data_IF_796043966492
#
_entry.id   IF_796043966492
#
_cell.length_a   1.000
_cell.length_b   1.000
_cell.length_c   1.000
_cell.angle_alpha   90.00
_cell.angle_beta   90.00
_cell.angle_gamma   90.00
#
_symmetry.space_group_name_H-M   'P 1'
#
loop_
_entity.id
_entity.type
_entity.pdbx_description
1 polymer ?
#
# COMPACT_ATOMS: atom_id res chain seq x y z
N UNK A 1 -88.35 -12.51 -62.36
CA UNK A 1 -87.68 -12.29 -61.20
C UNK A 1 -86.92 -12.74 -60.69
N UNK A 2 -86.04 -13.41 -62.00
CA UNK A 2 -84.29 -13.83 -60.95
C UNK A 2 -83.25 -13.10 -61.26
N UNK A 3 -83.43 -12.14 -61.84
CA UNK A 3 -81.73 -11.19 -62.25
C UNK A 3 -81.98 -10.25 -60.46
N UNK A 4 -82.42 -9.58 -59.62
CA UNK A 4 -82.62 -9.30 -58.52
C UNK A 4 -82.04 -9.96 -57.34
N UNK A 5 -81.93 -11.27 -57.28
CA UNK A 5 -81.51 -12.02 -56.43
C UNK A 5 -79.72 -12.61 -56.43
N UNK A 6 -79.55 -12.55 -57.28
CA UNK A 6 -78.15 -12.62 -57.71
C UNK A 6 -77.27 -11.46 -57.55
N UNK A 7 -77.79 -10.20 -57.64
CA UNK A 7 -77.22 -9.01 -57.41
C UNK A 7 -76.81 -8.45 -55.74
N UNK A 8 -77.76 -9.20 -55.08
CA UNK A 8 -78.14 -9.26 -53.65
C UNK A 8 -76.79 -10.12 -53.05
N UNK A 9 -76.65 -11.37 -53.23
CA UNK A 9 -75.40 -12.08 -53.27
C UNK A 9 -74.12 -11.66 -53.35
N UNK A 10 -73.66 -11.13 -54.66
CA UNK A 10 -72.82 -10.56 -54.73
C UNK A 10 -72.39 -9.41 -54.06
N UNK A 11 -73.36 -8.40 -53.87
CA UNK A 11 -72.84 -7.17 -52.74
C UNK A 11 -72.63 -7.79 -51.61
N UNK A 12 -73.35 -8.73 -50.82
CA UNK A 12 -73.34 -9.48 -49.40
C UNK A 12 -71.87 -10.05 -49.44
N UNK A 13 -71.29 -10.72 -50.46
CA UNK A 13 -70.22 -11.32 -50.32
C UNK A 13 -69.32 -10.47 -50.19
N UNK A 14 -68.90 -9.42 -51.53
CA UNK A 14 -68.35 -8.35 -51.22
C UNK A 14 -68.06 -7.60 -49.90
N UNK A 15 -69.09 -7.01 -49.41
CA UNK A 15 -68.78 -6.71 -48.10
C UNK A 15 -68.78 -7.44 -46.68
N UNK A 16 -68.90 -8.61 -46.88
CA UNK A 16 -67.97 -9.27 -45.90
C UNK A 16 -66.34 -10.04 -46.12
N UNK A 17 -66.09 -10.05 -47.28
CA UNK A 17 -64.79 -9.92 -47.59
C UNK A 17 -63.52 -8.80 -47.14
N UNK A 18 -64.37 -7.43 -47.47
CA UNK A 18 -64.21 -6.06 -46.75
C UNK A 18 -64.20 -5.94 -45.80
N UNK A 19 -65.04 -6.86 -44.74
CA UNK A 19 -64.85 -7.01 -43.64
C UNK A 19 -63.82 -7.58 -42.65
N UNK A 20 -63.57 -9.05 -43.05
CA UNK A 20 -62.87 -9.43 -43.00
C UNK A 20 -61.38 -8.48 -43.25
N UNK A 21 -60.80 -8.07 -44.44
CA UNK A 21 -60.12 -7.93 -44.83
C UNK A 21 -59.71 -6.62 -43.75
N UNK A 22 -60.58 -5.58 -43.10
CA UNK A 22 -60.56 -4.51 -42.59
C UNK A 22 -59.95 -5.26 -41.01
N UNK A 23 -60.49 -5.92 -40.77
CA UNK A 23 -60.07 -6.47 -39.64
C UNK A 23 -58.92 -6.75 -39.79
N UNK A 24 -58.14 -7.66 -40.05
CA UNK A 24 -57.21 -8.21 -40.06
C UNK A 24 -56.49 -7.02 -40.72
N UNK A 25 -56.27 -6.29 -41.32
CA UNK A 25 -55.34 -4.66 -41.03
C UNK A 25 -55.54 -3.91 -39.73
N UNK A 26 -56.48 -4.14 -39.07
CA UNK A 26 -56.11 -3.43 -37.55
C UNK A 26 -55.59 -4.41 -36.42
N UNK A 27 -56.09 -5.53 -36.97
CA UNK A 27 -54.64 -6.85 -35.59
C UNK A 27 -53.36 -6.62 -36.50
N UNK A 28 -52.88 -6.15 -37.98
CA UNK A 28 -51.57 -6.54 -38.28
C UNK A 28 -50.74 -4.74 -37.57
N UNK A 29 -51.60 -3.79 -37.76
CA UNK A 29 -51.49 -2.79 -37.06
C UNK A 29 -51.30 -2.66 -35.46
N UNK A 30 -51.94 -3.93 -34.64
CA UNK A 30 -51.77 -3.75 -33.52
C UNK A 30 -50.67 -4.52 -33.09
N UNK A 31 -50.32 -5.69 -33.88
CA UNK A 31 -49.52 -6.22 -33.61
C UNK A 31 -47.75 -5.35 -34.02
N UNK A 32 -48.14 -4.60 -34.86
CA UNK A 32 -46.90 -3.95 -35.69
C UNK A 32 -46.70 -3.03 -34.08
N UNK A 33 -47.27 -2.59 -33.37
CA UNK A 33 -47.37 -1.61 -32.33
C UNK A 33 -46.81 -2.13 -31.14
N UNK A 34 -47.65 -3.39 -30.95
CA UNK A 34 -46.67 -4.67 -29.77
C UNK A 34 -45.72 -4.48 -29.95
N UNK A 35 -45.19 -5.00 -31.07
CA UNK A 35 -43.65 -5.38 -31.60
C UNK A 35 -42.86 -4.56 -31.30
N UNK A 36 -43.08 -3.19 -31.56
CA UNK A 36 -42.22 -2.12 -31.81
C UNK A 36 -42.23 -1.75 -30.21
N UNK A 37 -43.49 -1.41 -28.98
CA UNK A 37 -43.11 -1.34 -28.07
C UNK A 37 -42.48 -2.55 -26.99
N UNK A 38 -42.63 -3.59 -27.41
CA UNK A 38 -41.45 -4.96 -26.82
C UNK A 38 -39.85 -4.67 -27.36
N UNK A 39 -39.55 -4.16 -28.68
CA UNK A 39 -38.48 -4.18 -28.72
C UNK A 39 -37.83 -2.44 -28.27
N UNK A 40 -38.74 -1.71 -27.86
CA UNK A 40 -37.66 -0.50 -27.24
C UNK A 40 -37.80 -1.18 -25.42
N UNK A 41 -38.55 -1.58 -25.05
CA UNK A 41 -38.67 -2.62 -23.78
C UNK A 41 -37.55 -3.15 -23.39
N UNK A 42 -37.30 -4.08 -24.41
CA UNK A 42 -36.05 -4.81 -24.77
C UNK A 42 -34.70 -4.29 -24.66
N UNK A 43 -34.42 -3.44 -25.68
CA UNK A 43 -33.70 -2.30 -25.56
C UNK A 43 -33.40 -1.70 -23.80
N UNK A 44 -34.41 -1.48 -23.58
CA UNK A 44 -34.21 -0.44 -22.05
C UNK A 44 -33.35 -2.10 -20.81
N UNK A 45 -34.03 -2.98 -20.74
CA UNK A 45 -34.02 -4.02 -20.27
C UNK A 45 -32.36 -4.44 -20.26
N UNK A 46 -32.30 -4.43 -21.70
CA UNK A 46 -30.49 -4.75 -22.14
C UNK A 46 -29.45 -3.40 -21.66
N UNK A 47 -30.04 -2.48 -21.90
CA UNK A 47 -29.11 -1.51 -21.22
C UNK A 47 -28.64 -1.45 -20.13
N UNK A 48 -29.82 -1.79 -18.88
CA UNK A 48 -29.64 -1.75 -17.71
C UNK A 48 -29.03 -2.76 -17.22
N UNK A 49 -29.32 -3.99 -17.69
CA UNK A 49 -28.36 -5.23 -17.49
C UNK A 49 -26.97 -4.83 -18.08
N UNK A 50 -26.98 -4.29 -19.29
CA UNK A 50 -25.61 -4.15 -19.12
C UNK A 50 -24.64 -3.24 -17.85
N UNK A 51 -25.38 -1.80 -17.74
CA UNK A 51 -24.97 -0.93 -16.87
C UNK A 51 -25.35 -2.11 -15.18
N UNK A 52 -25.69 -2.74 -15.19
CA UNK A 52 -26.10 -3.63 -14.01
C UNK A 52 -24.67 -4.55 -13.94
N UNK A 53 -23.84 -5.30 -15.06
CA UNK A 53 -22.82 -6.11 -14.91
C UNK A 53 -21.66 -5.07 -14.91
N UNK A 54 -21.77 -3.82 -15.37
CA UNK A 54 -20.55 -3.36 -15.28
C UNK A 54 -19.90 -2.98 -13.87
N UNK A 55 -21.01 -2.21 -13.68
CA UNK A 55 -21.31 -2.01 -12.25
C UNK A 55 -20.91 -2.85 -10.66
N UNK A 56 -21.46 -3.51 -11.26
CA UNK A 56 -21.55 -5.09 -10.62
C UNK A 56 -19.29 -5.37 -10.27
N UNK A 57 -19.25 -5.29 -11.79
CA UNK A 57 -17.40 -5.61 -11.98
C UNK A 57 -16.77 -4.47 -11.07
N UNK A 58 -17.41 -3.31 -11.21
CA UNK A 58 -16.81 -2.30 -10.75
C UNK A 58 -16.41 -2.43 -9.24
N UNK A 59 -17.81 -2.37 -8.51
CA UNK A 59 -17.61 -2.50 -7.12
C UNK A 59 -16.96 -4.38 -7.14
N UNK A 60 -16.68 -4.73 -7.37
CA UNK A 60 -15.77 -6.15 -7.28
C UNK A 60 -14.25 -6.00 -7.57
N UNK A 61 -14.02 -4.94 -8.07
CA UNK A 61 -12.35 -4.28 -8.31
C UNK A 61 -12.19 -3.58 -7.25
N UNK A 62 -13.08 -2.41 -7.36
CA UNK A 62 -12.81 -1.80 -5.60
C UNK A 62 -12.87 -2.51 -4.11
N UNK A 63 -13.72 -3.51 -3.90
CA UNK A 63 -13.73 -4.49 -3.12
C UNK A 63 -12.16 -4.84 -3.19
N UNK A 64 -11.88 -5.61 -4.19
CA UNK A 64 -10.34 -6.32 -4.12
C UNK A 64 -9.26 -5.86 -3.87
N UNK A 65 -9.52 -4.40 -3.98
CA UNK A 65 -8.45 -2.83 -3.94
C UNK A 65 -8.46 -2.25 -2.40
N UNK A 66 -9.88 -2.43 -1.95
CA UNK A 66 -9.68 -2.37 -0.68
C UNK A 66 -9.06 -3.36 0.17
N UNK A 67 -9.44 -4.21 -0.06
CA UNK A 67 -8.68 -5.38 0.83
C UNK A 67 -7.46 -5.61 0.60
N UNK A 68 -6.92 -5.12 -0.37
CA UNK A 68 -5.80 -5.43 -0.95
C UNK A 68 -4.77 -3.92 0.25
N UNK A 69 -5.12 -3.04 0.23
CA UNK A 69 -4.84 -1.88 0.73
C UNK A 69 -4.77 -2.18 2.10
N UNK A 70 -5.60 -2.61 2.48
CA UNK A 70 -6.16 -3.00 4.05
C UNK A 70 -4.62 -4.20 4.43
N UNK A 71 -4.36 -5.05 4.03
CA UNK A 71 -3.55 -5.93 4.17
C UNK A 71 -2.10 -5.20 4.28
N UNK A 72 -2.12 -4.22 3.22
CA UNK A 72 -0.84 -3.16 3.16
C UNK A 72 -0.77 -2.33 4.26
N UNK A 73 -1.61 -1.58 4.79
CA UNK A 73 -1.74 -0.97 5.77
C UNK A 73 -1.32 -1.76 6.98
N UNK A 74 -1.98 -2.63 7.28
CA UNK A 74 -1.97 -3.91 8.47
C UNK A 74 -0.25 -4.09 9.09
N UNK A 75 0.38 -4.27 7.65
CA UNK A 75 1.51 -4.58 7.42
C UNK A 75 2.66 -3.12 7.49
N UNK A 76 1.91 -1.90 7.70
CA UNK A 76 2.84 -0.81 7.38
C UNK A 76 2.92 -0.50 8.87
N UNK A 77 1.48 -0.62 9.96
CA UNK A 77 1.57 -0.59 11.23
C UNK A 77 2.38 -1.55 12.04
N UNK A 78 2.75 -3.06 11.52
CA UNK A 78 3.85 -3.38 12.46
C UNK A 78 4.78 -3.25 12.06
N UNK A 79 5.34 -2.49 10.77
CA UNK A 79 6.75 -2.18 10.75
C UNK A 79 6.77 -0.87 11.49
N UNK A 80 6.03 0.08 11.41
CA UNK A 80 5.75 1.12 12.62
C UNK A 80 6.53 0.62 13.82
N UNK A 81 5.32 -0.24 14.47
CA UNK A 81 5.15 -0.89 15.85
C UNK A 81 7.18 -1.21 16.01
N UNK A 82 7.46 -1.89 14.99
CA UNK A 82 8.97 -3.00 15.12
C UNK A 82 9.90 -1.36 15.44
N UNK A 83 10.13 -0.27 14.55
CA UNK A 83 10.78 0.58 14.17
C UNK A 83 10.53 1.55 15.73
N UNK A 84 9.47 2.05 16.16
CA UNK A 84 9.55 2.11 17.61
C UNK A 84 10.18 1.56 18.63
N UNK A 85 9.62 0.22 18.85
CA UNK A 85 10.67 -0.49 19.16
C UNK A 85 12.33 -0.43 19.48
N UNK A 86 12.70 -0.32 17.71
CA UNK A 86 13.90 -0.18 18.20
C UNK A 86 14.75 1.32 18.27
N UNK A 87 14.46 2.21 18.38
CA UNK A 87 14.21 3.37 18.58
C UNK A 87 14.49 3.69 19.79
N UNK A 88 13.62 3.16 20.79
CA UNK A 88 13.95 2.97 22.17
C UNK A 88 15.11 2.10 22.55
N UNK A 89 14.82 1.25 21.77
CA UNK A 89 16.57 -0.05 22.01
C UNK A 89 17.85 0.42 22.17
N UNK A 90 17.37 1.33 20.70
CA UNK A 90 19.03 2.17 20.49
C UNK A 90 19.15 3.12 21.54
N UNK A 91 18.18 3.81 21.87
CA UNK A 91 18.34 4.90 23.13
C UNK A 91 19.03 4.82 24.17
N UNK A 92 18.67 3.27 24.86
CA UNK A 92 18.74 2.82 25.78
C UNK A 92 20.75 2.15 25.51
N UNK A 93 20.66 1.95 24.46
CA UNK A 93 21.66 1.46 24.03
C UNK A 93 23.15 2.80 24.20
N UNK A 94 22.32 3.72 23.03
CA UNK A 94 23.13 5.49 23.69
C UNK A 94 23.62 5.58 25.28
N UNK A 95 22.38 5.45 26.21
CA UNK A 95 22.65 6.05 27.75
C UNK A 95 24.12 5.00 28.31
N UNK A 96 23.70 3.44 28.17
CA UNK A 96 24.88 2.77 28.02
C UNK A 96 26.11 3.04 27.55
N UNK A 97 26.27 3.64 26.67
CA UNK A 97 27.78 3.94 26.01
C UNK A 97 27.90 5.06 26.71
N UNK A 98 27.29 6.00 27.18
CA UNK A 98 27.66 6.88 27.76
C UNK A 98 28.33 6.88 29.11
N UNK A 99 27.44 5.81 29.78
CA UNK A 99 28.31 5.59 31.03
C UNK A 99 29.18 4.64 31.08
N UNK A 100 29.51 4.10 30.00
CA UNK A 100 30.55 3.31 29.73
C UNK A 100 31.95 3.92 29.31
N UNK A 101 31.64 4.78 28.35
CA UNK A 101 32.68 6.28 28.33
C UNK A 101 33.17 6.92 29.49
N UNK A 102 31.74 7.11 30.55
CA UNK A 102 32.26 8.24 31.85
C UNK A 102 33.70 7.01 32.57
N UNK A 103 33.02 5.86 32.78
CA UNK A 103 34.13 5.04 33.33
C UNK A 103 35.36 4.89 32.66
N UNK A 104 35.31 4.43 31.62
CA UNK A 104 36.94 4.36 30.77
C UNK A 104 37.62 5.19 30.76
N UNK A 105 37.72 6.18 30.60
CA UNK A 105 38.40 7.54 30.73
C UNK A 105 39.36 7.76 32.06
N UNK A 106 38.21 7.69 32.78
CA UNK A 106 39.41 7.54 34.26
C UNK A 106 40.65 7.04 34.29
N UNK A 107 39.92 4.80 34.04
CA UNK A 107 40.50 4.03 33.48
C UNK A 107 42.08 4.17 32.74
N UNK A 108 41.39 4.56 31.78
CA UNK A 108 42.94 5.29 30.69
C UNK A 108 43.79 6.06 31.45
N UNK A 109 43.50 7.07 32.04
CA UNK A 109 44.44 8.34 32.62
C UNK A 109 45.31 6.61 33.55
N UNK A 110 44.55 6.34 34.69
CA UNK A 110 44.94 5.79 35.70
C UNK A 110 46.20 4.37 34.92
N UNK A 111 45.69 4.07 33.94
CA UNK A 111 46.33 3.19 33.18
C UNK A 111 47.92 4.01 32.75
N UNK A 112 47.78 4.84 32.34
CA UNK A 112 48.93 5.90 31.83
C UNK A 112 49.75 6.47 32.92
N UNK A 113 48.90 6.26 34.17
CA UNK A 113 49.57 6.97 35.04
C UNK A 113 50.74 5.18 35.90
N UNK A 114 50.04 4.83 35.56
CA UNK A 114 50.52 2.89 36.41
C UNK A 114 52.01 2.93 35.14
N UNK A 115 51.27 3.24 33.99
CA UNK A 115 52.95 2.82 33.21
C UNK A 115 54.43 3.88 33.49
N UNK A 116 53.89 5.19 33.72
CA UNK A 116 54.72 6.03 34.03
C UNK A 116 55.42 5.29 35.12
N UNK A 117 55.00 5.10 36.65
CA UNK A 117 55.41 4.25 38.09
C UNK A 117 56.20 3.63 37.60
N UNK A 118 56.04 2.75 36.54
CA UNK A 118 56.45 1.43 36.68
C UNK A 118 58.25 1.61 35.34
N UNK A 119 58.19 2.55 34.28
CA UNK A 119 58.87 3.15 33.67
C UNK A 119 60.26 3.66 35.05
N UNK A 120 59.33 4.29 36.12
CA UNK A 120 60.13 5.51 36.99
C UNK A 120 61.38 3.65 38.38
N UNK A 121 60.43 2.63 38.21
CA UNK A 121 60.29 1.80 39.53
C UNK A 121 61.25 0.87 38.66
N UNK A 122 61.27 0.64 37.30
CA UNK A 122 62.10 -0.66 36.71
C UNK A 122 63.29 -0.53 36.20
N UNK A 123 64.28 -1.22 35.51
CA UNK A 123 65.54 -1.04 35.09
C UNK A 123 65.81 -0.15 33.77
N UNK A 124 66.67 1.01 34.01
CA UNK A 124 66.92 2.48 33.26
C UNK A 124 67.32 1.41 31.83
N UNK A 125 65.99 1.49 31.16
CA UNK A 125 66.22 1.13 29.92
C UNK A 125 65.47 2.00 28.75
N UNK A 126 66.25 2.79 27.92
CA UNK A 126 65.41 3.95 26.88
C UNK A 126 64.57 4.67 27.93
N UNK A 127 65.29 5.40 28.71
CA UNK A 127 64.21 5.64 29.34
C UNK A 127 63.23 7.33 29.16
N UNK A 128 64.22 8.03 27.73
CA UNK A 128 64.05 9.04 26.85
C UNK A 128 62.72 8.39 26.21
N UNK A 129 62.90 7.38 25.31
CA UNK A 129 61.79 6.93 24.58
C UNK A 129 60.53 6.37 25.38
N UNK A 130 60.85 5.97 26.37
CA UNK A 130 59.72 5.43 27.12
C UNK A 130 58.85 6.70 28.08
N UNK A 131 59.58 7.64 28.28
CA UNK A 131 58.75 8.63 29.25
C UNK A 131 57.94 9.84 28.16
N UNK A 132 58.58 9.76 26.71
CA UNK A 132 58.43 10.08 25.73
C UNK A 132 57.09 9.66 25.09
N UNK A 133 56.72 8.18 25.04
CA UNK A 133 55.79 7.74 24.86
C UNK A 133 54.35 7.78 25.47
N UNK A 134 54.86 7.81 27.00
CA UNK A 134 53.81 8.28 28.07
C UNK A 134 53.46 9.41 27.59
N UNK A 135 54.05 10.93 27.70
CA UNK A 135 53.73 12.02 27.15
C UNK A 135 52.77 11.96 25.88
N UNK A 136 52.91 11.25 25.34
CA UNK A 136 52.11 11.58 23.71
C UNK A 136 50.93 10.54 24.27
N UNK A 137 50.52 9.85 24.92
CA UNK A 137 49.52 9.14 25.13
C UNK A 137 48.67 10.19 26.55
N UNK A 138 49.34 10.84 27.45
CA UNK A 138 48.64 12.03 27.66
C UNK A 138 47.83 12.95 26.82
N UNK A 139 48.76 13.24 25.86
CA UNK A 139 48.58 14.34 24.69
C UNK A 139 47.49 13.91 23.84
N UNK A 140 47.33 12.41 23.92
CA UNK A 140 46.20 11.88 22.85
C UNK A 140 44.65 11.70 24.07
N UNK A 141 44.96 11.85 25.18
CA UNK A 141 43.53 11.55 25.82
C UNK A 141 42.90 13.12 26.01
N UNK A 142 43.84 14.93 25.30
CA UNK A 142 43.45 15.39 25.39
C UNK A 142 42.92 16.14 23.88
N UNK A 143 42.74 14.92 23.00
CA UNK A 143 42.57 15.49 21.40
C UNK A 143 41.12 14.74 21.30
N UNK A 144 40.45 16.22 20.62
CA UNK A 144 38.95 15.79 20.45
C UNK A 144 38.68 15.12 19.26
N UNK A 145 39.54 14.79 18.27
CA UNK A 145 39.62 14.07 17.14
C UNK A 145 39.77 12.74 16.95
N UNK A 146 40.53 12.01 18.31
CA UNK A 146 40.29 10.74 18.55
C UNK A 146 39.13 10.56 19.70
N UNK A 147 39.06 9.36 18.96
CA UNK A 147 37.27 8.72 19.45
C UNK A 147 37.94 7.77 20.98
N UNK A 148 36.51 8.06 21.12
CA UNK A 148 37.54 7.22 22.85
C UNK A 148 38.39 5.66 22.66
N UNK A 149 37.39 4.75 21.31
CA UNK A 149 37.75 3.69 21.00
C UNK A 149 39.08 3.37 20.55
N UNK A 150 39.88 4.60 20.00
CA UNK A 150 41.23 4.90 19.68
C UNK A 150 42.25 5.24 20.51
N UNK A 151 41.39 5.99 21.73
CA UNK A 151 42.69 6.09 22.93
C UNK A 151 42.78 5.05 23.63
N UNK A 152 41.27 3.81 23.70
CA UNK A 152 42.04 2.91 24.49
C UNK A 152 42.84 1.74 23.87
N UNK A 153 42.59 1.76 22.66
CA UNK A 153 43.64 0.52 21.27
C UNK A 153 45.18 1.45 21.37
N UNK A 154 45.63 2.49 22.10
CA UNK A 154 46.78 2.86 21.99
C UNK A 154 47.40 2.59 23.19
N UNK A 155 47.02 2.52 24.39
CA UNK A 155 47.11 2.43 26.16
C UNK A 155 47.19 0.72 25.95
#
# INVERSE_FOLDING_TARGET
>A
MRIKRSAGLALAAIVVVTAQAQTLNTAMATESRINKAATDSQKRITSLSQQTSDLLAEYRAVVRETESLRIYNDQLEKVVFDQRAEKVSINQQLEGLEATNRGVVPLMLEMIETLAQMIESDMPFRLEERRARVERLRDMMDQADVTTSEKYRRV
#
